data_IF_253009353276
#
_entry.id   IF_253009353276
#
_cell.length_a   1.000
_cell.length_b   1.000
_cell.length_c   1.000
_cell.angle_alpha   90.00
_cell.angle_beta   90.00
_cell.angle_gamma   90.00
#
_symmetry.space_group_name_H-M   'P 1'
#
loop_
_entity.id
_entity.type
_entity.pdbx_description
1 polymer ?
#
# COMPACT_ATOMS: atom_id res chain seq x y z
N UNK A 1 -23.21 0.40 -27.84
CA UNK A 1 -23.08 -0.33 -28.83
C UNK A 1 -22.64 -1.74 -28.66
N UNK A 2 -22.35 -2.45 -29.47
CA UNK A 2 -22.04 -3.89 -29.23
C UNK A 2 -20.76 -4.08 -30.11
N UNK A 3 -19.69 -4.65 -29.66
CA UNK A 3 -18.66 -4.72 -30.60
C UNK A 3 -18.18 -5.96 -30.36
N UNK A 4 -17.48 -7.01 -31.45
CA UNK A 4 -17.02 -8.03 -31.37
C UNK A 4 -15.42 -8.14 -31.50
N UNK A 5 -14.77 -7.99 -30.37
CA UNK A 5 -13.24 -8.15 -29.94
C UNK A 5 -12.95 -9.62 -29.84
N UNK A 6 -12.24 -10.40 -31.40
CA UNK A 6 -11.71 -11.32 -31.48
C UNK A 6 -12.25 -12.47 -30.64
N UNK A 7 -13.58 -12.76 -30.93
CA UNK A 7 -14.16 -13.50 -30.88
C UNK A 7 -15.33 -13.23 -29.26
N UNK A 8 -14.70 -11.85 -28.67
CA UNK A 8 -15.26 -11.37 -27.55
C UNK A 8 -16.24 -10.38 -27.69
N UNK A 9 -17.96 -10.98 -27.40
CA UNK A 9 -18.84 -9.99 -27.44
C UNK A 9 -18.50 -8.72 -26.35
N UNK A 10 -18.38 -8.05 -26.63
CA UNK A 10 -18.40 -6.23 -25.61
C UNK A 10 -19.39 -5.03 -25.55
N UNK A 11 -19.71 -5.09 -24.43
CA UNK A 11 -20.92 -4.04 -24.83
C UNK A 11 -20.17 -2.89 -24.08
N UNK A 12 -20.35 -1.91 -25.12
CA UNK A 12 -19.46 -0.20 -25.22
C UNK A 12 -20.53 0.57 -24.66
N UNK A 13 -20.87 1.19 -23.64
CA UNK A 13 -21.45 2.49 -23.23
C UNK A 13 -21.61 3.52 -23.98
N UNK A 14 -20.80 3.72 -25.14
CA UNK A 14 -20.97 4.89 -26.30
C UNK A 14 -21.27 4.64 -27.53
N UNK A 15 -21.99 5.72 -28.25
CA UNK A 15 -22.66 5.30 -29.76
C UNK A 15 -21.36 5.07 -30.78
N UNK A 16 -20.95 5.43 -30.42
CA UNK A 16 -18.89 5.80 -31.29
C UNK A 16 -17.64 4.89 -30.63
N UNK A 17 -16.74 4.09 -31.61
CA UNK A 17 -15.49 3.89 -30.59
C UNK A 17 -14.83 4.41 -31.55
N UNK A 18 -13.50 4.85 -31.46
CA UNK A 18 -11.75 5.19 -31.69
C UNK A 18 -11.11 4.14 -32.33
N UNK A 19 -10.64 3.71 -33.17
CA UNK A 19 -9.69 2.80 -33.94
C UNK A 19 -8.87 2.41 -33.44
N UNK A 20 -8.20 3.28 -32.21
CA UNK A 20 -7.12 3.04 -31.24
C UNK A 20 -7.73 2.55 -30.06
N UNK A 21 -8.99 2.69 -29.96
CA UNK A 21 -9.86 1.85 -28.32
C UNK A 21 -10.01 0.50 -28.89
N UNK A 22 -10.26 0.45 -30.17
CA UNK A 22 -10.65 -0.76 -30.61
C UNK A 22 -9.02 -1.68 -31.04
N UNK A 23 -8.33 -1.12 -31.04
CA UNK A 23 -6.64 -1.86 -30.94
C UNK A 23 -5.99 -1.90 -29.41
N UNK A 24 -6.81 -1.12 -29.13
CA UNK A 24 -6.88 -1.26 -27.43
C UNK A 24 -6.41 -2.51 -26.92
N UNK A 25 -8.20 -2.42 -27.22
CA UNK A 25 -8.87 -3.85 -26.46
C UNK A 25 -8.28 -5.26 -27.10
N UNK A 26 -7.81 -5.06 -28.83
CA UNK A 26 -7.69 -6.32 -28.83
C UNK A 26 -6.24 -6.49 -27.95
N UNK A 27 -5.21 -5.89 -27.94
CA UNK A 27 -4.03 -6.14 -27.48
C UNK A 27 -4.23 -6.74 -25.64
N UNK A 28 -5.29 -5.66 -25.26
CA UNK A 28 -5.68 -6.49 -23.95
C UNK A 28 -6.46 -7.13 -23.76
N UNK A 29 -6.70 -7.96 -24.72
CA UNK A 29 -7.65 -9.26 -24.69
C UNK A 29 -6.34 -10.02 -24.80
N UNK A 30 -5.38 -10.24 -25.88
CA UNK A 30 -4.28 -11.01 -26.37
C UNK A 30 -3.37 -11.35 -24.79
N UNK A 31 -3.28 -10.21 -24.20
CA UNK A 31 -2.49 -10.34 -23.05
C UNK A 31 -3.30 -11.18 -21.73
N UNK A 32 -4.71 -10.81 -21.72
CA UNK A 32 -5.57 -11.52 -21.07
C UNK A 32 -5.55 -13.06 -21.14
N UNK A 33 -5.59 -13.28 -22.44
CA UNK A 33 -5.63 -14.74 -23.20
C UNK A 33 -4.26 -15.29 -22.80
N UNK A 34 -3.36 -14.46 -23.23
CA UNK A 34 -1.94 -15.62 -22.62
C UNK A 34 -1.82 -15.76 -21.37
N UNK A 35 -2.22 -15.16 -20.31
CA UNK A 35 -2.18 -15.14 -18.80
C UNK A 35 -0.91 -14.62 -18.88
N UNK A 36 -0.27 -13.45 -19.44
CA UNK A 36 0.68 -13.02 -19.03
C UNK A 36 0.88 -11.30 -18.74
N UNK A 37 1.76 -10.59 -18.33
CA UNK A 37 2.12 -9.39 -18.21
C UNK A 37 1.87 -8.53 -19.20
N UNK A 38 1.52 -6.96 -19.09
CA UNK A 38 1.22 -6.26 -20.53
C UNK A 38 1.28 -4.77 -19.90
N UNK A 39 2.41 -4.21 -20.98
CA UNK A 39 2.73 -3.05 -21.21
C UNK A 39 1.81 -2.02 -22.26
N UNK A 40 0.89 -1.89 -21.91
CA UNK A 40 -0.37 -1.07 -22.85
C UNK A 40 -0.04 0.64 -22.72
N UNK A 41 0.45 1.19 -23.78
CA UNK A 41 0.11 2.63 -24.01
C UNK A 41 -1.06 2.94 -24.63
N UNK A 42 -1.41 4.02 -24.16
CA UNK A 42 -2.69 4.70 -24.79
C UNK A 42 -2.91 6.31 -24.40
N UNK A 43 -2.95 7.27 -25.38
CA UNK A 43 -2.80 8.67 -25.21
C UNK A 43 -3.75 8.79 -23.97
N UNK A 44 -3.98 10.10 -23.66
CA UNK A 44 -4.70 10.82 -22.35
C UNK A 44 -5.80 11.33 -23.26
N UNK A 45 -7.30 11.53 -22.69
CA UNK A 45 -8.30 11.60 -23.53
C UNK A 45 -9.06 10.84 -24.67
N UNK A 46 -8.41 9.72 -25.16
CA UNK A 46 -9.21 8.76 -25.68
C UNK A 46 -9.81 7.80 -25.29
N UNK A 47 -10.49 8.01 -24.39
CA UNK A 47 -11.49 7.18 -23.36
C UNK A 47 -10.75 5.84 -23.17
N UNK A 48 -9.58 5.72 -22.06
CA UNK A 48 -8.99 4.60 -21.78
C UNK A 48 -9.58 3.55 -21.16
N UNK A 49 -10.40 4.52 -19.74
CA UNK A 49 -10.45 3.48 -18.59
C UNK A 49 -12.30 3.09 -19.18
N UNK A 50 -12.92 3.80 -19.81
CA UNK A 50 -14.26 3.12 -20.59
C UNK A 50 -13.75 1.70 -21.78
N UNK A 51 -12.85 1.87 -22.35
CA UNK A 51 -12.30 0.77 -22.75
C UNK A 51 -11.89 -0.51 -22.29
N UNK A 52 -11.17 0.13 -21.40
CA UNK A 52 -10.47 -1.57 -20.28
C UNK A 52 -11.92 -2.02 -19.34
N UNK A 53 -12.66 -0.99 -19.09
CA UNK A 53 -13.47 -1.75 -17.93
C UNK A 53 -14.88 -2.35 -19.20
N UNK A 54 -15.03 -1.60 -20.52
CA UNK A 54 -16.10 -2.67 -21.19
C UNK A 54 -15.48 -4.37 -21.39
N UNK A 55 -14.58 -4.03 -21.81
CA UNK A 55 -13.76 -5.56 -22.07
C UNK A 55 -12.71 -6.68 -21.19
N UNK A 56 -12.61 -5.59 -20.18
CA UNK A 56 -12.66 -6.42 -18.77
C UNK A 56 -14.05 -7.07 -18.14
N UNK A 57 -14.64 -6.30 -18.11
CA UNK A 57 -16.39 -6.91 -17.45
C UNK A 57 -16.56 -8.30 -18.21
N UNK A 58 -16.78 -7.91 -19.97
CA UNK A 58 -16.82 -9.05 -20.59
C UNK A 58 -16.15 -10.06 -20.61
N UNK A 59 -14.94 -9.96 -20.62
CA UNK A 59 -14.27 -10.98 -20.61
C UNK A 59 -14.27 -11.74 -19.03
N UNK A 60 -14.84 -11.13 -18.23
CA UNK A 60 -15.02 -12.05 -16.79
C UNK A 60 -16.68 -12.80 -17.01
N UNK A 61 -17.36 -11.97 -18.15
CA UNK A 61 -18.65 -12.79 -18.11
C UNK A 61 -18.20 -14.40 -18.57
N UNK A 62 -17.91 -13.87 -19.75
CA UNK A 62 -17.46 -14.94 -20.49
C UNK A 62 -16.55 -16.12 -19.98
N UNK A 63 -15.47 -15.64 -19.33
CA UNK A 63 -14.92 -16.35 -18.41
C UNK A 63 -13.96 -16.31 -17.01
N UNK A 64 -15.21 -16.63 -16.62
CA UNK A 64 -15.49 -16.71 -15.22
C UNK A 64 -14.45 -17.31 -14.35
N UNK A 65 -13.72 -18.47 -14.25
CA UNK A 65 -12.65 -19.34 -14.27
C UNK A 65 -11.27 -18.93 -14.61
N UNK A 66 -11.26 -18.16 -15.91
CA UNK A 66 -10.24 -17.33 -15.81
C UNK A 66 -9.60 -16.18 -15.35
N UNK A 67 -10.99 -15.10 -14.57
CA UNK A 67 -10.62 -14.08 -14.58
C UNK A 67 -11.94 -13.97 -12.95
N UNK A 68 -11.32 -14.60 -11.93
CA UNK A 68 -12.43 -14.33 -10.78
C UNK A 68 -12.31 -13.09 -10.19
N UNK A 69 -11.61 -11.81 -9.79
CA UNK A 69 -11.47 -10.57 -9.71
C UNK A 69 -10.56 -10.12 -10.47
N UNK A 70 -11.12 -8.01 -10.23
CA UNK A 70 -10.49 -7.52 -11.03
C UNK A 70 -10.08 -6.41 -10.17
N UNK A 71 -8.65 -6.00 -10.19
CA UNK A 71 -7.95 -4.77 -9.68
C UNK A 71 -7.62 -3.80 -10.24
N UNK A 72 -8.29 -2.80 -10.18
CA UNK A 72 -8.17 -1.16 -10.76
C UNK A 72 -7.25 -0.16 -10.01
N UNK A 73 -5.81 -0.27 -10.05
CA UNK A 73 -4.95 0.66 -9.39
C UNK A 73 -4.81 2.22 -9.81
N UNK A 74 -5.40 3.17 -9.28
CA UNK A 74 -4.69 4.63 -9.53
C UNK A 74 -4.30 5.49 -8.88
N UNK A 75 -4.16 6.67 -8.78
CA UNK A 75 -2.85 7.38 -8.15
C UNK A 75 -3.95 8.24 -7.34
N UNK A 76 -4.69 8.99 -7.76
CA UNK A 76 -5.69 9.65 -7.07
C UNK A 76 -7.22 9.90 -6.60
N UNK A 77 -7.59 9.97 -5.55
CA UNK A 77 -8.77 9.54 -5.42
C UNK A 77 -9.81 10.45 -6.50
N UNK A 78 -9.55 11.44 -6.94
CA UNK A 78 -10.83 11.66 -8.14
C UNK A 78 -10.38 10.83 -9.38
N UNK A 79 -9.80 9.90 -9.35
CA UNK A 79 -9.44 9.46 -10.38
C UNK A 79 -10.29 8.04 -9.61
N UNK A 80 -9.76 8.01 -9.00
CA UNK A 80 -11.04 6.64 -8.57
C UNK A 80 -12.30 6.65 -8.71
N UNK A 81 -13.01 8.01 -8.50
CA UNK A 81 -13.95 8.53 -8.28
C UNK A 81 -14.51 8.39 -10.03
N UNK A 82 -13.45 8.48 -11.04
CA UNK A 82 -14.16 8.57 -12.11
C UNK A 82 -14.39 7.52 -12.64
N UNK A 83 -13.51 6.27 -12.60
CA UNK A 83 -13.40 4.78 -12.91
C UNK A 83 -15.18 4.41 -12.44
N UNK A 84 -15.56 4.85 -11.02
CA UNK A 84 -16.50 4.75 -10.92
C UNK A 84 -17.94 4.95 -11.23
N UNK A 85 -17.84 6.17 -11.62
CA UNK A 85 -18.43 7.00 -12.43
C UNK A 85 -19.32 6.15 -14.00
N UNK A 86 -17.78 5.96 -14.37
CA UNK A 86 -17.70 5.26 -15.87
C UNK A 86 -18.21 3.49 -15.76
N UNK A 87 -18.13 3.01 -14.46
CA UNK A 87 -18.61 1.51 -14.15
C UNK A 87 -19.87 1.96 -14.04
N UNK A 88 -20.28 2.68 -13.34
CA UNK A 88 -21.95 2.60 -13.51
C UNK A 88 -22.75 3.16 -14.65
N UNK A 89 -21.80 4.15 -15.75
CA UNK A 89 -22.78 4.16 -16.54
C UNK A 89 -22.43 3.07 -17.66
N UNK A 90 -21.48 2.13 -17.59
CA UNK A 90 -21.53 0.93 -17.79
C UNK A 90 -22.76 -0.52 -17.54
N UNK A 91 -22.76 -0.06 -16.31
CA UNK A 91 -23.84 -1.19 -15.60
C UNK A 91 -25.21 -0.80 -16.14
N UNK A 92 -25.76 0.87 -15.99
CA UNK A 92 -26.39 0.99 -16.86
C UNK A 92 -27.30 0.89 -18.10
N UNK A 93 -25.59 1.05 -19.18
CA UNK A 93 -25.99 0.47 -20.73
C UNK A 93 -26.20 -1.22 -20.33
N UNK A 94 -26.12 -1.98 -19.51
CA UNK A 94 -26.06 -3.30 -19.71
C UNK A 94 -27.34 -3.92 -19.50
N UNK A 95 -28.30 -2.71 -18.00
CA UNK A 95 -29.30 -3.17 -17.97
C UNK A 95 -30.11 -2.63 -18.82
N UNK A 96 -29.76 -1.39 -19.49
CA UNK A 96 -30.83 -2.03 -20.94
C UNK A 96 -30.75 -2.30 -21.99
N UNK A 97 -29.67 -3.23 -22.56
CA UNK A 97 -29.21 -4.60 -23.58
C UNK A 97 -29.74 -5.41 -23.01
N UNK A 98 -29.47 -6.09 -21.77
CA UNK A 98 -30.11 -7.22 -21.52
C UNK A 98 -31.27 -7.78 -20.68
N UNK A 99 -31.77 -6.34 -20.17
CA UNK A 99 -32.80 -6.06 -19.38
C UNK A 99 -33.12 -7.39 -18.32
N UNK A 100 -31.33 -7.27 -18.00
CA UNK A 100 -31.06 -7.91 -16.41
C UNK A 100 -30.82 -6.45 -15.18
N UNK A 101 -30.55 -6.73 -14.15
CA UNK A 101 -30.18 -5.78 -13.31
C UNK A 101 -28.48 -5.27 -13.50
N UNK A 102 -28.17 -4.61 -14.49
CA UNK A 102 -27.21 -4.43 -14.45
C UNK A 102 -25.96 -5.43 -15.18
N UNK A 103 -24.79 -5.58 -14.93
CA UNK A 103 -23.75 -6.49 -15.41
C UNK A 103 -23.31 -7.67 -14.42
N UNK A 104 -24.44 -7.43 -13.36
CA UNK A 104 -24.27 -9.06 -12.59
C UNK A 104 -22.87 -9.18 -11.85
N UNK A 105 -22.19 -8.04 -11.76
CA UNK A 105 -20.78 -8.01 -11.15
C UNK A 105 -21.13 -6.67 -9.97
N UNK A 106 -20.31 -6.94 -8.70
CA UNK A 106 -19.79 -6.07 -7.76
C UNK A 106 -19.10 -5.78 -7.95
N UNK A 107 -18.77 -4.38 -8.03
CA UNK A 107 -17.69 -2.71 -7.96
C UNK A 107 -17.72 -2.25 -6.26
N UNK A 108 -16.51 -2.10 -6.12
CA UNK A 108 -16.15 -1.60 -4.80
C UNK A 108 -14.90 -0.79 -5.56
N UNK A 109 -14.95 0.79 -4.78
CA UNK A 109 -13.91 1.37 -4.60
C UNK A 109 -13.63 1.76 -3.36
N UNK A 110 -12.40 1.51 -2.92
CA UNK A 110 -11.68 1.98 -1.78
C UNK A 110 -11.12 3.07 -1.90
N UNK A 111 -10.75 3.51 -0.74
CA UNK A 111 -10.44 4.81 0.09
C UNK A 111 -10.10 4.86 1.16
N UNK A 112 -9.39 6.14 1.55
CA UNK A 112 -8.84 6.19 3.30
C UNK A 112 -10.04 5.97 4.21
N UNK A 113 -10.01 5.92 5.45
CA UNK A 113 -10.97 5.80 6.36
C UNK A 113 -11.49 6.98 6.39
N UNK A 114 -11.06 8.50 6.68
CA UNK A 114 -11.61 10.02 6.59
C UNK A 114 -12.18 10.03 5.37
N UNK A 115 -12.45 9.02 4.23
CA UNK A 115 -13.22 9.43 2.72
C UNK A 115 -14.59 8.60 3.69
N UNK A 116 -14.25 7.24 3.70
CA UNK A 116 -15.35 6.48 3.99
C UNK A 116 -16.04 6.43 5.22
N UNK A 117 -15.56 7.14 6.27
CA UNK A 117 -15.96 6.89 7.56
C UNK A 117 -17.50 7.57 7.32
N UNK A 118 -18.78 6.75 8.23
CA UNK A 118 -20.00 7.54 8.25
C UNK A 118 -20.15 7.56 9.43
N UNK A 119 -19.26 7.49 10.65
CA UNK A 119 -19.74 7.77 12.12
C UNK A 119 -19.06 9.49 11.88
N UNK A 120 -20.18 9.88 12.66
CA UNK A 120 -19.78 11.97 12.84
C UNK A 120 -19.25 12.31 13.50
N UNK A 121 -18.70 11.16 14.87
CA UNK A 121 -17.84 11.86 16.22
C UNK A 121 -16.35 11.36 15.53
N UNK A 122 -15.85 10.52 15.07
CA UNK A 122 -14.94 10.06 13.94
C UNK A 122 -14.37 10.85 12.66
N UNK A 123 -15.78 11.56 12.09
CA UNK A 123 -15.45 11.77 10.74
C UNK A 123 -15.04 13.36 11.21
N UNK A 124 -15.43 14.09 12.10
CA UNK A 124 -15.41 15.68 12.40
C UNK A 124 -14.15 15.88 12.74
N UNK A 125 -12.77 14.66 12.92
CA UNK A 125 -11.94 14.87 13.93
C UNK A 125 -10.49 15.19 12.48
N UNK A 126 -10.82 15.39 11.28
CA UNK A 126 -10.63 15.48 10.23
C UNK A 126 -9.10 15.10 9.46
N UNK A 127 -8.08 15.54 10.52
CA UNK A 127 -6.94 14.72 9.79
C UNK A 127 -6.96 13.24 9.91
N UNK A 128 -6.29 12.27 8.62
CA UNK A 128 -6.29 10.97 8.61
C UNK A 128 -5.66 9.86 9.91
N UNK A 129 -4.83 10.31 10.47
CA UNK A 129 -4.39 9.66 11.41
C UNK A 129 -5.07 9.59 12.73
N UNK A 130 -6.02 10.94 12.85
CA UNK A 130 -6.97 10.93 13.81
C UNK A 130 -8.00 10.51 14.14
N UNK A 131 -8.32 10.65 13.03
CA UNK A 131 -9.55 9.74 11.75
C UNK A 131 -9.18 7.93 12.39
N UNK A 132 -8.11 7.86 11.99
CA UNK A 132 -7.53 6.41 12.41
C UNK A 132 -7.49 5.86 13.81
N UNK A 133 -6.77 6.38 14.45
CA UNK A 133 -7.08 6.41 15.86
C UNK A 133 -8.44 6.91 16.46
N UNK A 134 -9.20 7.79 16.00
CA UNK A 134 -10.42 7.85 16.60
C UNK A 134 -11.30 6.33 16.43
N UNK A 135 -11.20 6.06 15.11
CA UNK A 135 -11.87 4.67 14.57
C UNK A 135 -11.08 3.63 15.67
N UNK A 136 -10.34 3.30 15.62
CA UNK A 136 -9.72 2.38 16.33
C UNK A 136 -10.32 2.18 17.88
N UNK A 137 -10.56 3.28 18.49
CA UNK A 137 -11.02 4.37 19.77
C UNK A 137 -12.45 3.84 20.04
N UNK A 138 -12.89 3.10 18.76
CA UNK A 138 -14.72 2.61 19.26
C UNK A 138 -14.23 1.24 18.67
N UNK A 139 -12.94 0.24 17.90
CA UNK A 139 -13.52 -0.69 16.99
C UNK A 139 -12.59 -1.25 17.51
N UNK A 140 -11.55 -1.27 18.42
CA UNK A 140 -10.49 -2.14 18.88
C UNK A 140 -11.29 -3.56 20.10
N UNK A 141 -10.56 -4.60 19.32
CA UNK A 141 -11.26 -5.55 20.14
C UNK A 141 -11.16 -5.62 22.03
N UNK A 142 -10.13 -4.74 22.34
CA UNK A 142 -10.29 -4.65 24.13
C UNK A 142 -11.34 -3.56 24.20
N UNK A 143 -11.86 -2.96 23.36
CA UNK A 143 -12.62 -1.89 23.77
C UNK A 143 -14.11 -2.58 23.38
N UNK A 144 -14.43 -2.71 22.57
CA UNK A 144 -15.73 -4.03 22.32
C UNK A 144 -15.84 -5.20 23.45
N UNK A 145 -14.60 -5.50 24.26
CA UNK A 145 -14.87 -6.38 24.96
C UNK A 145 -15.34 -6.06 26.30
N UNK A 146 -14.65 -4.77 26.48
CA UNK A 146 -14.75 -3.61 27.90
C UNK A 146 -16.54 -3.36 27.52
N UNK A 147 -17.09 -2.87 26.68
CA UNK A 147 -18.43 -2.41 26.25
C UNK A 147 -19.58 -3.56 26.83
N UNK A 148 -18.56 -4.93 26.35
CA UNK A 148 -20.01 -6.25 26.75
C UNK A 148 -19.78 -6.88 28.16
N UNK A 149 -18.92 -5.97 29.00
CA UNK A 149 -18.78 -5.51 30.18
C UNK A 149 -19.52 -5.06 31.42
N UNK A 150 -19.40 -3.52 30.03
CA UNK A 150 -19.90 -1.80 30.94
C UNK A 150 -20.54 -1.22 29.56
N UNK A 151 -21.50 -1.15 29.50
CA UNK A 151 -22.69 -0.91 28.00
C UNK A 151 -21.94 0.59 28.25
N UNK A 152 -21.67 1.62 29.25
CA UNK A 152 -21.27 2.88 29.16
C UNK A 152 -20.34 3.38 28.45
N UNK A 153 -19.13 2.41 28.24
CA UNK A 153 -18.22 2.26 27.37
C UNK A 153 -19.30 2.44 25.51
N UNK A 154 -18.96 3.81 24.96
CA UNK A 154 -18.83 3.98 23.78
C UNK A 154 -17.79 2.94 22.58
N UNK A 155 -19.08 2.20 22.15
CA UNK A 155 -18.77 1.49 20.08
C UNK A 155 -19.14 1.92 19.12
N UNK A 156 -19.04 1.41 17.78
CA UNK A 156 -19.38 1.75 16.63
C UNK A 156 -20.37 1.22 16.37
N UNK A 157 -21.40 1.83 16.25
CA UNK A 157 -22.42 0.97 15.86
C UNK A 157 -22.75 -0.35 14.64
N UNK A 158 -22.07 0.54 13.88
CA UNK A 158 -21.73 0.24 12.51
C UNK A 158 -21.37 -0.93 12.11
N UNK A 159 -20.02 -1.30 12.98
CA UNK A 159 -18.86 -1.95 13.15
C UNK A 159 -19.40 -3.14 14.33
N UNK A 160 -20.03 -3.02 15.14
CA UNK A 160 -20.74 -4.21 15.79
C UNK A 160 -22.06 -5.01 15.48
N UNK A 161 -22.90 -4.31 14.32
CA UNK A 161 -23.74 -4.91 13.18
C UNK A 161 -23.29 -5.54 12.13
N UNK A 162 -22.18 -4.99 12.11
CA UNK A 162 -21.39 -5.58 10.59
C UNK A 162 -20.90 -7.09 10.98
N UNK A 163 -20.36 -7.18 12.31
CA UNK A 163 -19.57 -7.99 12.92
C UNK A 163 -20.63 -9.47 13.62
N UNK A 164 -21.71 -9.14 14.36
CA UNK A 164 -22.58 -9.60 14.10
C UNK A 164 -23.50 -10.45 13.14
N UNK A 165 -23.85 -9.84 12.25
CA UNK A 165 -24.69 -10.67 11.05
C UNK A 165 -23.57 -10.87 10.36
N UNK A 166 -22.40 -10.59 10.20
CA UNK A 166 -21.84 -11.96 9.49
C UNK A 166 -21.78 -11.47 8.00
N UNK A 167 -20.53 -12.57 7.25
CA UNK A 167 -20.52 -12.28 5.72
C UNK A 167 -20.62 -12.89 4.68
N UNK A 168 -21.99 -13.65 5.19
CA UNK A 168 -22.63 -14.70 4.29
C UNK A 168 -24.37 -14.11 4.03
N UNK A 169 -24.66 -13.09 4.48
CA UNK A 169 -26.33 -12.90 3.85
C UNK A 169 -26.48 -12.65 2.42
N UNK A 170 -26.76 -13.02 1.80
CA UNK A 170 -27.72 -12.11 0.92
C UNK A 170 -27.74 -10.97 1.05
N UNK A 171 -27.11 -9.82 0.68
CA UNK A 171 -27.14 -8.61 1.11
C UNK A 171 -28.20 -7.64 0.22
N UNK A 172 -29.29 -6.77 0.85
CA UNK A 172 -30.47 -6.05 0.68
C UNK A 172 -29.68 -4.96 -0.18
N UNK A 173 -30.42 -3.83 -0.92
CA UNK A 173 -29.66 -2.86 -1.03
C UNK A 173 -29.08 -1.67 -0.27
N UNK A 174 -28.15 -1.78 -0.06
CA UNK A 174 -26.97 -0.98 0.72
C UNK A 174 -25.73 -0.62 1.19
N UNK A 175 -24.91 0.28 1.55
CA UNK A 175 -23.52 0.07 1.83
C UNK A 175 -22.89 -0.68 2.47
N UNK A 176 -21.88 -1.31 1.68
CA UNK A 176 -21.13 -2.75 2.67
C UNK A 176 -19.63 -2.54 2.55
N UNK A 177 -18.86 -3.06 3.02
CA UNK A 177 -17.67 -3.03 3.08
C UNK A 177 -17.06 -4.60 2.59
N UNK A 178 -17.14 -4.81 1.93
CA UNK A 178 -16.96 -6.29 0.98
C UNK A 178 -15.72 -6.36 0.03
N UNK A 179 -14.71 -6.32 0.42
CA UNK A 179 -13.65 -6.40 -0.42
C UNK A 179 -12.96 -7.63 -1.29
N UNK A 180 -13.78 -8.68 -0.32
CA UNK A 180 -13.32 -10.08 -0.52
C UNK A 180 -14.43 -10.87 -1.77
N UNK A 181 -15.62 -9.96 -1.72
CA UNK A 181 -16.80 -10.76 -2.54
C UNK A 181 -17.01 -9.53 -3.74
N UNK A 182 -16.33 -8.74 -3.74
CA UNK A 182 -16.29 -7.79 -4.89
C UNK A 182 -15.52 -8.30 -6.37
N UNK A 183 -15.95 -8.53 -7.34
CA UNK A 183 -15.86 -9.20 -8.53
C UNK A 183 -14.24 -7.58 -8.83
N UNK A 184 -15.13 -6.29 -8.63
CA UNK A 184 -14.05 -5.04 -9.15
C UNK A 184 -13.77 -4.85 -8.10
N UNK A 185 -12.37 -4.45 -8.05
CA UNK A 185 -11.99 -3.46 -6.23
C UNK A 185 -11.33 -2.09 -7.11
N UNK A 186 -11.54 -1.01 -7.17
CA UNK A 186 -10.78 0.14 -7.62
C UNK A 186 -10.16 0.63 -6.09
N UNK A 187 -9.08 1.07 -6.69
CA UNK A 187 -8.17 1.83 -4.93
C UNK A 187 -7.04 2.18 -5.70
N UNK A 188 -6.14 3.03 -4.31
CA UNK A 188 -4.79 3.14 -5.10
C UNK A 188 -3.50 2.24 -4.99
N UNK A 189 -2.10 2.83 -5.70
CA UNK A 189 -1.32 2.16 -6.00
C UNK A 189 -1.15 1.56 -4.17
N UNK A 190 -0.41 2.53 -3.33
CA UNK A 190 0.05 2.13 -2.11
C UNK A 190 -0.91 1.02 -1.40
N UNK A 191 -2.05 0.78 -1.63
CA UNK A 191 -2.69 -0.37 -1.29
C UNK A 191 -2.36 -1.97 -1.87
N UNK A 192 -1.72 -1.96 -2.80
CA UNK A 192 -0.75 -3.00 -3.49
C UNK A 192 0.47 -3.13 -3.04
N UNK A 193 1.35 -1.63 -3.67
CA UNK A 193 2.76 -1.67 -3.36
C UNK A 193 3.34 -1.87 -1.54
N UNK A 194 2.00 -0.77 -0.82
CA UNK A 194 3.28 -0.95 0.16
C UNK A 194 2.95 -1.74 1.35
N UNK A 195 4.40 -2.94 1.21
CA UNK A 195 3.72 -4.42 2.60
C UNK A 195 3.24 -3.68 3.52
N UNK A 196 3.31 -3.03 3.88
CA UNK A 196 2.46 -2.96 5.35
C UNK A 196 0.68 -2.93 5.19
N UNK A 197 0.52 -2.26 4.19
CA UNK A 197 -1.17 -2.30 4.01
C UNK A 197 -1.22 -3.69 3.01
N UNK A 198 -0.43 -3.86 1.80
CA UNK A 198 -0.93 -4.83 0.94
C UNK A 198 -1.08 -6.25 1.82
N UNK A 199 -0.38 -6.56 2.80
CA UNK A 199 -0.42 -7.74 4.10
C UNK A 199 -1.82 -7.70 4.44
N UNK A 200 -2.44 -6.74 4.60
CA UNK A 200 -3.95 -6.77 5.15
C UNK A 200 -5.19 -6.21 4.08
N UNK A 201 -4.79 -5.85 2.93
CA UNK A 201 -6.29 -6.00 2.19
C UNK A 201 -6.16 -6.97 1.20
N UNK A 202 -4.68 -7.24 0.24
CA UNK A 202 -4.80 -8.37 -0.46
C UNK A 202 -4.38 -9.56 -0.30
N UNK A 203 -3.89 -9.52 0.58
CA UNK A 203 -3.55 -11.33 1.55
C UNK A 203 -4.06 -12.87 1.01
N UNK A 204 -5.93 -12.03 1.15
CA UNK A 204 -7.00 -12.56 1.02
C UNK A 204 -7.21 -13.15 -0.79
N UNK A 205 -6.67 -12.34 -1.67
CA UNK A 205 -7.06 -12.56 -3.06
C UNK A 205 -6.38 -13.37 -3.95
N UNK A 206 -7.41 -14.12 -4.58
CA UNK A 206 -7.40 -15.34 -5.67
C UNK A 206 -6.03 -15.01 -6.50
N UNK A 207 -5.83 -16.00 -7.03
CA UNK A 207 -4.39 -16.07 -7.79
C UNK A 207 -4.67 -15.62 -8.68
N UNK A 208 -5.91 -15.91 -9.56
CA UNK A 208 -6.51 -15.69 -10.97
C UNK A 208 -7.18 -14.19 -10.58
N UNK A 209 -6.62 -13.56 -9.83
CA UNK A 209 -6.67 -11.79 -10.23
C UNK A 209 -5.77 -11.16 -11.21
N UNK A 210 -6.54 -10.46 -12.23
CA UNK A 210 -5.60 -9.19 -12.77
C UNK A 210 -6.28 -8.30 -12.35
N UNK A 211 -4.32 -7.49 -12.43
CA UNK A 211 -4.57 -6.09 -12.06
C UNK A 211 -4.08 -4.83 -13.12
N UNK A 212 -4.64 -3.71 -12.81
CA UNK A 212 -4.22 -2.90 -13.76
C UNK A 212 -3.88 -1.49 -12.87
N UNK A 213 -2.27 -1.19 -13.60
CA UNK A 213 -2.50 0.06 -13.08
C UNK A 213 -2.46 0.93 -13.92
N UNK A 214 -3.18 2.00 -13.87
CA UNK A 214 -4.02 2.94 -15.01
C UNK A 214 -2.34 4.67 -14.32
N UNK A 215 -2.19 5.33 -15.36
CA UNK A 215 -1.34 6.25 -15.19
C UNK A 215 -0.32 5.99 -14.19
N UNK A 216 0.26 4.63 -14.81
CA UNK A 216 1.50 4.31 -14.25
C UNK A 216 2.96 4.96 -14.43
N UNK A 217 2.77 6.37 -15.08
CA UNK A 217 4.37 6.80 -15.10
C UNK A 217 5.11 6.59 -14.00
N UNK A 218 4.39 7.04 -13.16
CA UNK A 218 4.91 7.73 -11.83
C UNK A 218 5.51 6.26 -10.75
N UNK A 219 4.65 4.75 -11.35
CA UNK A 219 4.89 4.06 -10.67
C UNK A 219 5.98 3.56 -9.68
N UNK A 220 7.40 3.76 -10.28
CA UNK A 220 8.43 3.85 -9.86
C UNK A 220 9.28 4.84 -8.51
N UNK A 221 8.85 5.61 -8.75
CA UNK A 221 8.72 6.77 -7.28
C UNK A 221 7.86 6.24 -6.61
N UNK A 222 6.75 5.61 -6.78
CA UNK A 222 5.39 5.39 -5.62
C UNK A 222 6.48 3.95 -4.99
N UNK A 223 7.07 3.03 -5.63
CA UNK A 223 7.50 1.93 -5.08
C UNK A 223 8.41 2.64 -4.06
N UNK A 224 9.63 3.38 -4.66
CA UNK A 224 10.56 3.45 -3.99
C UNK A 224 10.12 4.34 -2.44
N UNK A 225 9.29 5.44 -2.97
CA UNK A 225 8.67 5.86 -1.37
C UNK A 225 8.20 4.84 -0.47
N UNK A 226 7.61 4.20 -0.84
CA UNK A 226 7.18 3.21 0.14
C UNK A 226 7.57 1.73 0.93
N UNK A 227 8.77 1.74 0.20
CA UNK A 227 10.24 1.29 0.88
C UNK A 227 11.57 1.95 1.53
N UNK A 228 11.27 3.56 1.57
CA UNK A 228 11.92 4.24 1.89
C UNK A 228 11.63 4.80 3.22
N UNK A 229 12.52 5.35 4.19
CA UNK A 229 12.47 5.85 5.64
C UNK A 229 12.91 7.35 5.74
N UNK A 230 12.20 8.07 6.33
CA UNK A 230 13.29 9.65 6.60
C UNK A 230 12.90 9.55 8.25
N UNK A 231 14.38 9.65 8.71
CA UNK A 231 14.30 10.51 10.46
C UNK A 231 15.31 11.56 10.44
N UNK A 232 14.47 12.29 11.00
CA UNK A 232 14.40 13.93 11.35
C UNK A 232 14.76 13.55 12.78
N UNK A 233 15.60 14.44 13.58
CA UNK A 233 15.45 15.03 14.70
C UNK A 233 14.55 14.67 15.66
N UNK A 234 13.73 15.50 15.13
CA UNK A 234 12.12 15.64 15.67
C UNK A 234 11.46 14.70 16.20
N UNK A 235 11.79 13.26 14.97
CA UNK A 235 10.93 12.72 14.90
C UNK A 235 11.47 11.55 15.99
N UNK A 236 13.57 11.57 16.02
CA UNK A 236 13.53 10.80 17.20
C UNK A 236 13.32 11.64 18.83
N UNK A 237 13.32 12.76 18.60
CA UNK A 237 12.67 13.35 20.69
C UNK A 237 11.35 12.85 20.68
N UNK A 238 10.30 12.52 19.71
CA UNK A 238 9.15 12.12 19.51
C UNK A 238 9.02 10.91 20.09
N UNK A 239 10.70 9.85 19.34
CA UNK A 239 10.67 8.46 19.62
C UNK A 239 10.83 8.76 21.09
N UNK A 240 11.71 9.47 21.73
CA UNK A 240 12.43 9.30 23.03
C UNK A 240 10.99 9.47 23.99
N UNK A 241 10.42 10.81 23.87
CA UNK A 241 9.05 10.65 24.81
C UNK A 241 8.07 9.88 24.81
N UNK A 242 8.11 8.78 23.22
CA UNK A 242 6.92 7.50 23.11
C UNK A 242 7.32 6.59 23.81
N UNK A 243 9.23 5.98 23.96
CA UNK A 243 9.47 5.16 24.98
C UNK A 243 9.22 5.71 26.19
N UNK A 244 9.46 6.40 26.91
CA UNK A 244 9.02 6.73 28.40
C UNK A 244 7.91 6.83 28.99
N UNK A 245 6.49 7.10 27.72
CA UNK A 245 5.15 6.53 28.37
C UNK A 245 4.96 5.49 27.82
N UNK A 246 5.37 4.90 26.70
CA UNK A 246 5.96 2.85 27.19
C UNK A 246 5.86 2.46 27.98
N UNK A 247 7.37 2.73 28.88
CA UNK A 247 7.91 2.38 29.69
C UNK A 247 6.94 2.78 30.81
N UNK A 248 6.18 3.87 31.29
CA UNK A 248 5.45 3.57 32.02
C UNK A 248 4.42 3.45 32.57
N UNK A 249 3.49 2.92 31.22
CA UNK A 249 2.75 2.10 31.00
C UNK A 249 2.55 0.78 31.36
N UNK A 250 3.84 0.05 30.67
CA UNK A 250 4.16 -1.10 30.90
C UNK A 250 4.00 -1.22 32.29
N UNK A 251 5.28 -0.57 32.77
CA UNK A 251 5.38 -0.45 34.60
C UNK A 251 3.65 -1.04 35.21
N UNK A 252 2.50 0.61 34.80
CA UNK A 252 1.08 0.26 35.46
C UNK A 252 0.48 -0.99 35.15
N UNK A 253 0.56 -1.40 34.03
CA UNK A 253 -0.10 -3.12 33.56
C UNK A 253 0.93 -4.40 34.79
N UNK A 254 2.18 -4.22 34.43
CA UNK A 254 2.79 -4.62 35.50
C UNK A 254 2.32 -4.71 36.60
N UNK A 255 2.04 -4.03 37.39
CA UNK A 255 1.65 -3.30 39.01
C UNK A 255 0.02 -4.46 39.18
N UNK A 256 -0.77 -3.60 37.66
CA UNK A 256 -2.23 -4.49 37.60
C UNK A 256 -2.63 -5.77 37.41
N UNK A 257 -1.63 -6.31 36.38
CA UNK A 257 -2.09 -7.47 36.30
C UNK A 257 -0.48 -8.16 35.03
N UNK A 258 0.42 -8.44 36.27
CA UNK A 258 1.19 -9.21 35.60
C UNK A 258 1.12 -10.46 34.58
N UNK A 259 0.27 -11.28 34.66
CA UNK A 259 -0.51 -12.42 33.84
C UNK A 259 -0.42 -12.60 32.63
N UNK A 260 -1.06 -11.15 32.15
CA UNK A 260 -1.56 -10.39 30.76
C UNK A 260 -0.10 -10.52 30.27
N UNK A 261 0.77 -9.77 30.92
CA UNK A 261 2.14 -9.93 30.07
C UNK A 261 2.72 -11.37 29.87
N UNK A 262 2.50 -12.01 30.73
CA UNK A 262 3.03 -13.56 30.85
C UNK A 262 2.17 -13.89 29.73
N UNK A 263 0.94 -13.68 29.26
CA UNK A 263 0.18 -14.49 27.98
C UNK A 263 0.58 -13.73 27.35
N UNK A 264 0.66 -12.58 27.08
CA UNK A 264 1.35 -12.01 25.35
C UNK A 264 2.78 -12.48 25.41
N UNK A 265 3.60 -13.18 26.26
CA UNK A 265 4.92 -13.04 26.00
C UNK A 265 4.59 -14.89 25.36
N UNK A 266 4.05 -15.48 25.60
CA UNK A 266 3.32 -16.77 25.04
C UNK A 266 2.93 -17.03 23.84
N UNK A 267 2.04 -15.76 23.50
CA UNK A 267 1.63 -15.55 22.25
C UNK A 267 2.21 -15.26 21.14
N UNK A 268 3.01 -14.19 21.77
CA UNK A 268 4.50 -13.57 20.62
C UNK A 268 5.49 -15.43 20.85
N UNK A 269 5.54 -15.91 21.31
CA UNK A 269 6.82 -17.27 21.09
C UNK A 269 5.82 -17.96 19.88
N UNK A 270 4.51 -18.34 20.12
CA UNK A 270 3.92 -18.92 19.13
C UNK A 270 3.99 -18.65 17.91
N UNK A 271 3.14 -16.87 17.88
CA UNK A 271 3.03 -16.18 16.69
C UNK A 271 4.18 -16.48 15.85
N UNK A 272 5.51 -15.91 15.85
CA UNK A 272 6.66 -15.74 15.53
C UNK A 272 7.17 -17.15 15.44
N UNK A 273 7.06 -18.55 15.96
CA UNK A 273 7.17 -19.34 15.40
C UNK A 273 6.32 -19.71 14.33
N UNK A 274 5.35 -19.94 13.94
CA UNK A 274 4.43 -19.73 13.03
C UNK A 274 4.89 -19.27 11.75
N UNK A 275 5.05 -18.01 12.52
CA UNK A 275 5.60 -16.92 10.69
C UNK A 275 6.83 -17.35 10.33
N UNK A 276 7.67 -17.56 11.13
CA UNK A 276 9.03 -18.61 10.57
C UNK A 276 9.05 -19.71 9.44
N UNK A 277 7.66 -20.28 9.97
CA UNK A 277 7.45 -21.46 9.05
C UNK A 277 6.79 -21.30 7.96
N UNK A 278 5.94 -20.14 8.08
CA UNK A 278 5.38 -20.25 6.74
C UNK A 278 6.60 -18.76 5.72
N UNK A 279 7.43 -18.82 6.01
CA UNK A 279 8.43 -17.30 5.19
C UNK A 279 9.30 -18.44 4.17
N UNK A 280 8.95 -19.56 4.25
CA UNK A 280 9.29 -20.47 3.15
C UNK A 280 10.90 -20.08 2.65
N UNK A 281 11.78 -19.73 3.53
CA UNK A 281 13.20 -19.32 2.72
C UNK A 281 14.40 -19.36 3.90
N UNK A 282 14.81 -20.76 3.72
CA UNK A 282 16.17 -20.73 4.45
C UNK A 282 15.93 -21.76 5.87
N UNK A 283 16.76 -23.19 5.47
CA UNK A 283 16.37 -23.58 6.87
C UNK A 283 17.41 -23.04 7.99
N UNK A 284 17.68 -22.32 8.19
CA UNK A 284 18.39 -21.75 9.79
C UNK A 284 17.80 -20.70 10.62
N UNK A 285 16.53 -21.25 10.55
CA UNK A 285 15.91 -20.36 11.38
C UNK A 285 14.81 -21.86 13.02
N UNK A 286 15.91 -22.42 13.66
CA UNK A 286 15.59 -23.36 14.15
C UNK A 286 15.82 -22.79 15.60
N UNK A 287 16.46 -21.44 15.99
CA UNK A 287 16.84 -20.84 17.49
C UNK A 287 15.22 -19.53 17.67
N UNK A 288 15.14 -20.01 18.82
CA UNK A 288 13.58 -19.60 19.13
C UNK A 288 13.76 -17.85 19.65
N UNK A 289 13.42 -16.97 18.84
CA UNK A 289 13.40 -15.63 19.51
C UNK A 289 14.56 -14.87 20.24
N UNK A 290 15.17 -13.83 20.02
CA UNK A 290 16.05 -13.17 20.29
C UNK A 290 15.65 -12.99 21.84
N UNK A 291 16.34 -13.35 22.96
CA UNK A 291 16.18 -13.11 24.53
C UNK A 291 15.36 -11.57 24.37
N UNK A 292 16.57 -10.60 23.58
CA UNK A 292 15.95 -8.94 24.03
C UNK A 292 14.67 -8.69 23.38
N UNK A 293 14.04 -9.50 22.59
CA UNK A 293 12.98 -9.07 22.06
C UNK A 293 11.67 -10.06 23.04
N UNK A 294 11.86 -10.90 24.50
CA UNK A 294 10.74 -11.89 25.07
C UNK A 294 10.84 -10.74 26.27
N UNK A 295 10.95 -10.07 26.97
CA UNK A 295 10.41 -9.27 27.85
C UNK A 295 10.28 -7.89 27.47
N UNK A 296 9.07 -7.04 27.90
CA UNK A 296 8.69 -5.80 27.66
C UNK A 296 10.18 -5.06 28.37
N UNK A 297 10.34 -4.98 28.95
CA UNK A 297 11.45 -4.53 29.84
C UNK A 297 12.86 -4.66 28.86
N UNK A 298 13.37 -5.74 28.17
CA UNK A 298 14.44 -5.70 27.60
C UNK A 298 13.98 -5.35 26.14
N UNK A 299 12.48 -5.27 25.68
CA UNK A 299 12.63 -4.43 24.41
C UNK A 299 12.07 -3.15 24.67
N UNK A 300 11.95 -2.91 25.66
CA UNK A 300 12.42 -1.47 25.65
C UNK A 300 13.70 -0.67 26.20
N UNK A 301 14.51 -1.58 26.54
CA UNK A 301 15.93 -1.36 27.04
C UNK A 301 17.13 -1.63 25.17
N UNK A 302 16.31 -2.62 24.53
CA UNK A 302 16.79 -2.56 22.99
C UNK A 302 16.78 -1.21 22.37
N UNK A 303 14.99 -0.60 22.39
CA UNK A 303 14.94 0.64 21.31
C UNK A 303 15.32 1.56 22.40
N UNK A 304 15.59 2.13 23.80
CA UNK A 304 16.79 3.21 23.88
C UNK A 304 17.95 2.67 23.47
N UNK A 305 18.72 1.67 23.31
CA UNK A 305 19.75 0.98 22.88
C UNK A 305 19.94 2.03 20.96
N UNK A 306 18.79 1.40 20.56
CA UNK A 306 19.00 1.68 19.00
C UNK A 306 18.90 3.45 18.97
N UNK A 307 17.74 3.77 19.96
CA UNK A 307 17.57 5.17 19.60
C UNK A 307 18.45 6.04 19.91
N UNK A 308 19.62 5.71 20.75
CA UNK A 308 20.63 6.57 21.03
C UNK A 308 21.72 6.14 20.05
N UNK A 309 21.65 5.13 19.48
CA UNK A 309 22.86 4.91 18.21
C UNK A 309 22.30 5.85 16.94
N UNK A 310 20.91 5.96 16.34
CA UNK A 310 20.56 6.45 15.39
C UNK A 310 20.73 7.97 15.61
N UNK A 311 20.85 8.46 16.72
CA UNK A 311 21.12 9.66 17.59
C UNK A 311 22.43 9.92 17.17
N UNK A 312 23.61 9.52 17.56
CA UNK A 312 24.63 9.24 17.52
C UNK A 312 25.59 9.33 15.98
N UNK A 313 24.91 8.86 15.36
CA UNK A 313 24.43 9.16 13.64
C UNK A 313 24.37 10.12 13.64
N UNK A 314 23.19 11.07 13.46
CA UNK A 314 22.74 12.06 13.18
C UNK A 314 24.05 13.21 13.50
N UNK A 315 24.63 13.27 14.89
CA UNK A 315 25.93 14.31 14.91
C UNK A 315 26.40 14.12 14.03
N UNK A 316 27.07 13.75 12.99
CA UNK A 316 27.91 13.68 11.89
C UNK A 316 27.68 15.04 11.33
N UNK A 317 29.13 15.80 11.29
CA UNK A 317 29.33 17.05 10.54
C UNK A 317 29.29 17.27 9.01
N UNK A 318 29.25 16.20 8.29
CA UNK A 318 29.63 15.84 6.76
C UNK A 318 28.64 14.70 6.28
N UNK A 319 27.93 14.69 4.98
CA UNK A 319 27.21 13.72 4.12
C UNK A 319 27.56 12.25 4.84
N UNK A 320 26.87 11.46 4.75
CA UNK A 320 27.69 10.20 5.04
C UNK A 320 26.91 9.25 4.29
N UNK A 321 27.22 8.69 3.33
CA UNK A 321 26.93 7.51 2.38
C UNK A 321 27.21 6.35 2.71
N UNK A 322 26.15 5.13 3.34
CA UNK A 322 26.47 4.13 3.43
C UNK A 322 25.50 2.53 2.85
N UNK A 323 26.22 1.78 3.23
CA UNK A 323 24.97 0.36 3.17
C UNK A 323 24.52 -0.13 4.07
N UNK A 324 23.32 -0.73 3.78
CA UNK A 324 22.87 -1.35 4.74
C UNK A 324 23.91 -2.36 5.16
N UNK A 325 24.67 -2.93 5.59
CA UNK A 325 25.54 -4.02 5.37
C UNK A 325 26.42 -2.91 6.43
N UNK A 326 27.07 -2.00 6.14
CA UNK A 326 27.76 -1.26 6.56
C UNK A 326 27.57 -0.91 8.03
N UNK A 327 26.27 -0.20 7.77
CA UNK A 327 25.44 0.47 9.03
C UNK A 327 24.84 -1.11 10.39
N UNK A 328 25.01 -2.03 9.44
CA UNK A 328 24.36 -3.45 10.91
C UNK A 328 25.58 -3.34 11.41
N UNK A 329 26.84 -3.58 10.20
CA UNK A 329 28.48 -3.84 11.05
C UNK A 329 28.92 -3.13 12.08
N UNK A 330 28.58 -1.23 11.43
CA UNK A 330 28.88 -0.24 12.82
C UNK A 330 27.88 -0.37 13.82
N UNK A 331 26.29 -1.01 13.92
CA UNK A 331 25.46 -1.37 15.06
C UNK A 331 26.25 -2.11 15.92
N UNK A 332 26.38 -3.31 15.41
CA UNK A 332 27.07 -4.29 16.27
C UNK A 332 28.17 -4.17 16.99
N UNK A 333 29.11 -3.36 16.30
CA UNK A 333 30.33 -3.04 17.44
C UNK A 333 30.48 -2.41 17.57
N UNK A 334 29.67 -0.70 17.97
CA UNK A 334 29.56 0.44 18.97
C UNK A 334 28.28 0.29 19.78
N UNK A 335 27.29 -0.71 19.40
CA UNK A 335 26.12 -0.90 20.58
C UNK A 335 25.38 -2.56 20.95
N UNK A 336 26.70 -3.33 20.49
CA UNK A 336 26.29 -4.68 20.54
C UNK A 336 25.17 -5.08 20.32
N UNK A 337 24.00 -4.54 18.58
CA UNK A 337 22.80 -4.90 18.30
C UNK A 337 22.84 -5.78 17.23
N UNK A 338 23.06 -7.03 17.28
CA UNK A 338 23.07 -8.14 16.00
C UNK A 338 20.99 -7.78 14.96
N UNK A 339 22.02 -8.05 13.89
CA UNK A 339 20.58 -7.78 12.39
C UNK A 339 19.41 -8.98 12.98
N UNK A 340 19.56 -9.92 14.13
CA UNK A 340 17.90 -10.76 14.04
C UNK A 340 17.02 -10.36 15.15
N UNK A 341 17.58 -9.40 16.29
CA UNK A 341 16.36 -8.53 16.44
C UNK A 341 15.99 -7.41 15.67
N UNK A 342 16.49 -6.78 14.69
CA UNK A 342 16.47 -5.31 14.03
C UNK A 342 15.06 -6.16 13.55
N UNK A 343 15.06 -7.32 13.18
CA UNK A 343 14.17 -8.43 11.91
C UNK A 343 12.85 -8.19 12.04
N UNK A 344 12.85 -8.47 13.43
CA UNK A 344 11.31 -8.64 14.48
C UNK A 344 10.80 -7.77 15.02
N UNK A 345 11.56 -6.13 14.59
CA UNK A 345 11.52 -5.25 15.75
C UNK A 345 9.55 -4.48 15.93
N UNK A 346 9.15 -4.31 13.90
CA UNK A 346 8.04 -3.87 14.18
C UNK A 346 6.69 -4.81 14.51
N UNK A 347 7.11 -6.23 14.33
CA UNK A 347 5.93 -7.05 14.73
C UNK A 347 6.19 -7.35 16.58
N UNK A 348 7.13 -6.73 16.88
CA UNK A 348 7.15 -7.20 18.57
C UNK A 348 6.35 -5.50 19.30
N UNK A 349 6.73 -4.28 17.96
CA UNK A 349 6.23 -3.30 18.66
C UNK A 349 4.54 -3.44 18.77
N UNK A 350 4.14 -3.94 17.48
CA UNK A 350 2.83 -3.89 17.34
C UNK A 350 1.94 -5.02 18.73
N UNK A 351 2.63 -6.31 18.78
CA UNK A 351 2.45 -7.25 19.52
C UNK A 351 2.45 -6.30 21.26
N UNK A 352 3.13 -5.76 21.56
CA UNK A 352 2.82 -4.75 22.98
C UNK A 352 1.97 -3.81 22.82
N UNK A 353 1.94 -3.40 21.65
CA UNK A 353 0.45 -2.00 21.99
C UNK A 353 -0.47 -2.36 21.41
N UNK A 354 -0.85 -3.92 21.34
CA UNK A 354 -2.14 -4.31 21.17
C UNK A 354 -2.23 -4.91 23.04
N UNK A 355 -1.33 -5.43 23.65
CA UNK A 355 -1.43 -5.96 24.55
C UNK A 355 -1.71 -5.11 26.02
N UNK A 356 -1.13 -3.94 25.54
CA UNK A 356 -1.14 -2.41 26.42
C UNK A 356 -2.51 -1.72 26.06
N UNK A 357 -3.39 -2.23 25.33
CA UNK A 357 -4.48 -1.96 25.22
C UNK A 357 -4.59 -0.01 24.70
N UNK A 358 -3.69 0.09 23.83
CA UNK A 358 -3.03 1.52 23.74
C UNK A 358 -4.45 1.79 22.10
N UNK A 359 -4.99 2.77 22.31
CA UNK A 359 -6.41 3.00 21.61
C UNK A 359 -5.47 4.43 20.31
N UNK A 360 -4.95 5.33 20.85
CA UNK A 360 -4.38 6.22 20.42
C UNK A 360 -3.11 6.05 19.95
N UNK A 361 -2.50 5.28 18.84
CA UNK A 361 -1.23 4.78 17.84
C UNK A 361 -0.52 6.42 17.37
N UNK A 362 -1.33 7.70 17.53
CA UNK A 362 -0.42 8.65 16.97
C UNK A 362 0.63 9.16 17.81
N UNK A 363 0.70 9.03 19.65
CA UNK A 363 1.89 8.91 20.34
C UNK A 363 2.82 8.38 20.20
N UNK A 364 2.55 6.84 19.57
CA UNK A 364 3.71 5.91 19.58
C UNK A 364 4.23 6.20 17.79
N UNK A 365 4.03 7.14 17.11
CA UNK A 365 4.51 7.03 15.85
C UNK A 365 6.01 7.54 15.54
N UNK A 366 6.78 7.71 16.65
CA UNK A 366 7.89 7.94 16.52
C UNK A 366 9.31 6.68 16.46
N UNK A 367 8.15 5.98 17.40
CA UNK A 367 8.41 4.16 18.30
C UNK A 367 8.34 3.44 16.79
N UNK A 368 7.26 3.32 16.17
CA UNK A 368 6.67 3.03 14.97
C UNK A 368 7.58 3.27 13.86
N UNK A 369 8.20 4.30 13.65
CA UNK A 369 9.13 4.82 12.42
C UNK A 369 10.49 4.47 12.61
N UNK A 370 11.02 3.96 13.62
CA UNK A 370 11.95 3.60 14.41
C UNK A 370 12.25 2.16 14.29
N UNK A 371 11.03 1.22 14.48
CA UNK A 371 11.18 -0.21 14.06
C UNK A 371 10.95 -0.45 12.78
N UNK A 372 10.33 0.43 12.25
CA UNK A 372 10.17 0.10 11.04
C UNK A 372 11.80 0.35 10.32
N UNK A 373 12.36 1.47 10.22
CA UNK A 373 13.51 1.38 10.07
C UNK A 373 14.37 0.03 10.24
N UNK A 374 14.28 -0.04 11.34
CA UNK A 374 15.07 -1.79 12.05
C UNK A 374 15.19 -2.69 11.12
N UNK A 375 13.56 -2.72 10.85
CA UNK A 375 12.69 -3.84 9.88
C UNK A 375 13.52 -3.79 8.36
N UNK A 376 13.12 -2.35 8.33
CA UNK A 376 13.95 -2.18 6.73
C UNK A 376 15.59 -2.24 6.25
N UNK A 377 15.92 -1.62 7.34
CA UNK A 377 17.79 -2.39 6.98
C UNK A 377 18.40 -3.29 7.46
N UNK A 378 16.98 -4.23 8.43
CA UNK A 378 17.64 -5.83 8.46
C UNK A 378 17.25 -6.77 7.82
N UNK A 379 15.85 -6.15 6.82
CA UNK A 379 15.62 -7.47 5.72
C UNK A 379 16.62 -7.17 4.42
N UNK A 380 15.96 -5.89 3.86
CA UNK A 380 17.18 -5.51 2.54
C UNK A 380 18.47 -4.85 2.92
N UNK A 381 19.62 -5.65 2.23
CA UNK A 381 20.84 -5.28 2.08
C UNK A 381 21.35 -4.91 1.30
N UNK A 382 20.05 -5.50 0.05
CA UNK A 382 20.95 -5.03 -1.44
C UNK A 382 20.16 -3.81 -1.82
N UNK A 383 20.06 -3.15 -3.21
CA UNK A 383 19.60 -1.93 -3.37
C UNK A 383 18.87 -0.90 -2.73
N UNK A 384 19.45 -0.82 -1.55
CA UNK A 384 18.85 0.52 -0.79
C UNK A 384 20.10 1.34 -0.11
N UNK A 385 20.47 2.51 0.07
CA UNK A 385 21.16 3.38 0.64
C UNK A 385 21.09 3.61 2.18
N UNK A 386 21.78 3.78 2.85
CA UNK A 386 21.68 5.10 3.89
C UNK A 386 22.41 6.44 4.00
N UNK A 387 21.80 7.59 3.83
CA UNK A 387 22.18 8.99 3.82
C UNK A 387 22.43 9.48 4.77
N UNK A 388 23.31 10.51 5.23
CA UNK A 388 22.67 10.88 6.44
C UNK A 388 23.70 12.38 5.85
N UNK A 389 22.45 13.39 5.90
CA UNK A 389 22.57 15.15 5.60
C UNK A 389 22.64 15.89 7.00
N UNK A 390 23.76 16.31 7.36
CA UNK A 390 23.72 17.42 8.65
C UNK A 390 23.26 18.58 8.57
N UNK A 391 23.00 18.94 7.16
CA UNK A 391 22.35 20.21 6.94
C UNK A 391 21.40 20.72 5.92
N UNK A 392 20.24 21.13 5.97
CA UNK A 392 19.39 21.61 4.83
C UNK A 392 20.10 22.53 3.19
N UNK A 393 19.86 21.85 2.45
CA UNK A 393 20.28 22.52 0.83
C UNK A 393 20.20 23.71 0.79
N UNK A 394 18.89 24.05 1.36
CA UNK A 394 18.25 25.79 1.52
C UNK A 394 18.83 26.62 2.26
N UNK A 395 19.55 25.69 3.22
CA UNK A 395 20.19 26.59 4.36
C UNK A 395 21.44 26.13 4.62
N UNK A 396 22.60 25.82 4.19
CA UNK A 396 23.41 25.60 4.97
C UNK A 396 24.17 25.86 6.16
N UNK A 397 23.96 26.99 6.82
CA UNK A 397 24.16 27.43 7.68
C UNK A 397 23.47 27.06 9.11
N UNK A 398 22.07 26.42 8.95
CA UNK A 398 21.01 25.58 9.78
C UNK A 398 21.42 24.47 10.20
N UNK A 399 22.24 23.91 11.23
CA UNK A 399 21.88 22.25 11.34
C UNK A 399 20.72 21.89 11.13
N UNK A 400 20.50 20.87 10.57
CA UNK A 400 18.90 19.93 10.85
C UNK A 400 19.44 18.51 10.29
N UNK A 401 19.82 17.66 10.98
CA UNK A 401 19.76 16.85 10.21
C UNK A 401 19.21 15.30 10.16
N UNK A 402 19.35 15.20 8.55
CA UNK A 402 18.01 14.14 8.34
C UNK A 402 19.14 12.82 8.23
N UNK A 403 18.31 11.67 8.48
CA UNK A 403 18.87 10.27 8.27
C UNK A 403 17.61 9.99 6.94
N UNK A 404 17.97 9.33 5.58
CA UNK A 404 17.43 9.09 4.68
C UNK A 404 18.08 7.48 4.39
N UNK A 405 17.07 6.46 4.80
CA UNK A 405 17.06 5.15 4.11
C UNK A 405 16.24 5.18 2.92
N UNK A 406 16.94 4.96 1.65
CA UNK A 406 16.72 5.49 0.39
C UNK A 406 16.67 3.85 -0.30
N UNK A 407 15.32 3.27 -1.15
CA UNK A 407 15.30 2.40 -1.30
C UNK A 407 15.92 3.07 -3.41
N UNK A 408 16.64 2.15 -3.48
CA UNK A 408 17.12 2.25 -5.10
C UNK A 408 17.01 1.67 -6.37
N UNK A 409 16.21 0.62 -5.51
CA UNK A 409 15.77 -0.53 -6.79
C UNK A 409 13.61 -0.90 -6.71
N UNK A 410 13.38 0.12 -7.62
CA UNK A 410 11.84 -0.31 -7.32
C UNK A 410 11.03 -1.48 -7.42
N UNK A 411 11.90 -2.79 -8.66
CA UNK A 411 11.39 -3.86 -8.71
C UNK A 411 10.97 -4.45 -7.07
N UNK A 412 12.16 -4.34 -6.21
CA UNK A 412 11.43 -5.02 -5.21
C UNK A 412 10.72 -4.80 -4.17
N UNK A 413 9.38 -3.75 -4.93
CA UNK A 413 8.36 -3.53 -4.15
C UNK A 413 7.33 -3.81 -4.95
N UNK A 414 7.63 -3.93 -6.66
CA UNK A 414 6.23 -4.46 -7.30
C UNK A 414 6.56 -6.30 -7.32
N UNK A 415 7.76 -6.61 -7.55
CA UNK A 415 7.96 -8.26 -7.83
C UNK A 415 7.25 -9.10 -7.00
N UNK A 416 6.85 -9.13 -6.05
CA UNK A 416 5.41 -9.72 -5.07
C UNK A 416 4.25 -9.72 -5.77
N UNK A 417 4.09 -8.48 -6.35
CA UNK A 417 2.63 -8.57 -7.37
C UNK A 417 3.14 -9.36 -8.63
N UNK A 418 3.85 -8.77 -9.27
CA UNK A 418 4.33 -9.59 -10.50
C UNK A 418 4.19 -11.43 -9.86
N UNK A 419 4.80 -11.60 -8.83
CA UNK A 419 4.61 -13.46 -8.93
C UNK A 419 3.95 -14.20 -8.59
N UNK A 420 2.92 -13.22 -7.69
CA UNK A 420 1.80 -13.50 -7.24
C UNK A 420 0.48 -13.62 -8.26
N UNK A 421 0.35 -12.68 -9.05
CA UNK A 421 -1.03 -12.43 -9.79
C UNK A 421 -0.70 -12.82 -11.12
N UNK A 422 -1.90 -13.23 -11.71
CA UNK A 422 -1.89 -13.93 -13.33
C UNK A 422 -1.42 -13.15 -14.41
N UNK A 423 -1.69 -11.69 -14.40
CA UNK A 423 -2.10 -10.88 -15.40
C UNK A 423 -1.81 -9.53 -14.25
N UNK A 424 -0.83 -8.89 -14.92
CA UNK A 424 -0.58 -7.39 -14.25
C UNK A 424 -0.06 -6.55 -15.59
N UNK A 425 -1.28 -5.26 -15.53
CA UNK A 425 -1.22 -4.78 -16.71
C UNK A 425 -1.07 -3.41 -16.52
N UNK A 426 0.18 -2.83 -17.11
CA UNK A 426 0.59 -1.27 -17.01
C UNK A 426 0.12 -0.46 -17.90
N UNK A 427 -0.44 0.52 -17.71
CA UNK A 427 -1.09 1.34 -18.06
C UNK A 427 -0.78 2.55 -18.32
N UNK A 428 -0.51 3.83 -19.09
CA UNK A 428 -0.19 5.39 -19.02
C UNK A 428 -0.55 5.89 -20.35
N UNK A 429 -0.67 7.08 -19.95
CA UNK A 429 -1.34 8.06 -21.63
C UNK A 429 0.29 8.53 -21.59
N UNK A 430 1.76 8.45 -21.33
CA UNK A 430 2.95 9.03 -21.85
C UNK A 430 3.87 7.65 -21.28
N UNK A 431 4.18 6.35 -22.17
CA UNK A 431 4.99 5.39 -21.59
C UNK A 431 6.42 5.95 -22.20
N UNK A 432 7.36 6.43 -20.78
CA UNK A 432 8.44 6.59 -21.03
C UNK A 432 9.30 5.32 -21.15
N UNK A 433 10.37 5.28 -22.04
CA UNK A 433 11.30 3.77 -21.82
C UNK A 433 12.13 3.61 -20.91
N UNK A 434 11.78 4.61 -19.75
CA UNK A 434 12.14 4.17 -18.50
C UNK A 434 11.67 2.70 -17.41
N UNK A 435 10.17 2.76 -18.26
CA UNK A 435 9.34 1.74 -17.66
C UNK A 435 10.08 -0.04 -18.36
N UNK A 436 11.07 0.13 -18.85
CA UNK A 436 11.27 -1.52 -19.75
C UNK A 436 12.16 -2.27 -18.25
N UNK A 437 12.86 -1.30 -17.49
CA UNK A 437 13.88 -2.39 -16.63
C UNK A 437 12.86 -2.88 -15.46
N UNK A 438 11.61 -2.63 -15.43
CA UNK A 438 10.75 -3.02 -14.42
C UNK A 438 9.90 -4.16 -14.55
N UNK A 439 9.85 -4.36 -15.93
CA UNK A 439 9.10 -5.60 -15.98
C UNK A 439 9.80 -6.88 -15.78
N UNK A 440 9.75 -8.58 -15.70
CA UNK A 440 10.24 -9.57 -16.06
C UNK A 440 10.80 -9.47 -17.18
N UNK A 441 11.54 -10.48 -18.21
CA UNK A 441 11.69 -10.71 -19.14
C UNK A 441 10.23 -11.42 -20.11
N UNK A 442 9.45 -11.67 -19.42
CA UNK A 442 8.34 -12.18 -20.24
C UNK A 442 6.61 -11.21 -20.07
N UNK A 443 7.49 -10.03 -20.00
CA UNK A 443 6.04 -8.80 -20.35
C UNK A 443 5.77 -8.83 -21.61
N UNK A 444 4.67 -8.61 -21.72
CA UNK A 444 4.46 -8.14 -23.60
C UNK A 444 4.56 -6.79 -23.54
N UNK A 445 4.90 -6.37 -24.08
CA UNK A 445 5.26 -4.98 -24.53
C UNK A 445 4.72 -4.33 -26.11
N UNK A 446 3.49 -3.07 -25.53
CA UNK A 446 2.80 -3.29 -26.90
C UNK A 446 2.80 -1.49 -26.45
N UNK A 447 3.04 -0.68 -27.23
CA UNK A 447 3.93 0.63 -27.72
C UNK A 447 2.72 1.26 -28.86
N UNK A 448 1.37 1.69 -28.97
CA UNK A 448 0.91 2.16 -30.24
C UNK A 448 1.55 3.88 -29.60
N UNK A 449 2.85 3.75 -30.46
CA UNK A 449 3.23 5.50 -30.80
C UNK A 449 2.90 6.09 -32.11
N UNK A 450 1.75 5.37 -32.86
CA UNK A 450 1.66 5.87 -34.00
C UNK A 450 0.12 5.78 -34.20
N UNK A 451 -0.82 6.65 -34.60
CA UNK A 451 -2.27 7.45 -34.27
C UNK A 451 -2.80 8.13 -33.70
N UNK A 452 -2.51 9.01 -33.80
CA UNK A 452 -3.34 10.03 -33.36
C UNK A 452 -4.23 10.67 -34.54
N UNK A 453 -5.41 9.75 -34.15
CA UNK A 453 -6.91 10.04 -35.45
C UNK A 453 -7.23 11.40 -35.74
N UNK A 454 -6.33 12.68 -35.48
CA UNK A 454 -7.27 13.79 -35.00
C UNK A 454 -7.79 14.79 -36.59
N UNK A 455 -9.28 14.57 -36.94
CA UNK A 455 -9.58 15.62 -37.65
C UNK A 455 -9.40 16.83 -37.72
N UNK A 456 -9.42 17.46 -36.35
CA UNK A 456 -9.03 18.70 -36.44
C UNK A 456 -7.94 18.83 -35.48
N UNK A 457 -7.12 20.33 -35.99
CA UNK A 457 -5.92 20.71 -35.12
C UNK A 457 -6.03 20.90 -33.58
N UNK A 458 -5.48 20.05 -33.14
CA UNK A 458 -5.13 20.73 -31.54
C UNK A 458 -4.16 21.28 -30.90
N UNK A 459 -4.81 22.19 -30.87
CA UNK A 459 -3.89 23.44 -30.30
C UNK A 459 -2.07 23.53 -29.67
N UNK A 460 -1.43 22.81 -30.46
CA UNK A 460 0.00 23.13 -29.65
C UNK A 460 0.86 24.09 -29.30
N UNK A 461 0.31 25.00 -28.25
CA UNK A 461 1.21 26.19 -28.03
C UNK A 461 2.37 25.93 -27.81
N UNK A 462 3.35 25.81 -28.84
CA UNK A 462 4.95 26.44 -28.63
C UNK A 462 5.21 27.96 -28.03
N UNK A 463 5.85 27.40 -26.90
CA UNK A 463 6.40 28.84 -26.37
C UNK A 463 8.19 29.02 -27.16
N UNK A 464 8.30 29.84 -28.12
CA UNK A 464 9.50 30.20 -29.03
C UNK A 464 9.87 31.28 -28.29
N UNK A 465 10.88 31.02 -27.37
CA UNK A 465 11.32 32.14 -26.66
C UNK A 465 12.51 32.40 -27.60
N UNK A 466 12.47 33.63 -28.19
CA UNK A 466 13.05 34.30 -29.44
C UNK A 466 14.16 35.10 -27.88
N UNK A 467 15.37 34.68 -28.37
CA UNK A 467 16.66 34.77 -27.60
C UNK A 467 17.23 35.53 -28.74
N UNK A 468 17.00 36.91 -28.67
CA UNK A 468 17.49 38.09 -29.20
C UNK A 468 19.07 37.96 -28.97
N UNK A 469 19.50 37.30 -30.00
CA UNK A 469 21.27 37.66 -30.32
C UNK A 469 21.67 38.93 -30.62
N UNK A 470 21.71 40.06 -29.45
CA UNK A 470 22.43 41.10 -29.70
C UNK A 470 23.83 40.83 -30.55
N UNK A 471 23.88 41.20 -31.47
CA UNK A 471 25.40 41.24 -32.51
C UNK A 471 25.25 42.29 -32.53
N UNK A 472 25.76 43.50 -31.74
CA UNK A 472 27.31 44.33 -32.31
C UNK A 472 27.70 45.46 -31.15
#
# INVERSE_FOLDING_TARGET
>A
MKINVDGLLVYFPYEFIYPEQYHYMLELKATLDAKGHGVLEMPSGTGKTVSLLSLIVAYMKAHPNAVEKFIYCSRTVPELEKVIEEMKELDKYYAKETGERGCGLLAIALSSRKNLCIERSVRRVGDGAAVDAACRGLTASFIRARHQNDPSVGTCKFYEELDLHGRDEVLPTGIYNLIIHANIVVYSYYYLLDPKIASLVSKDFPKNTVVVFDEAHNIDNVCIESMSCVISRRQLDRCQTGIQKLSQRVKEVKERDASQLQQEYNRLVHGLREAANERETDLILREAIPGTLRSADSFISFLRRLLEYVKLRLRVAHVVHETPVAFLKDCLEKVCIDRRPLLFCSERLRSLLQTLEVADLSEYAGISLLCTFATLVSTYTRGFCIIVEPFNERAPTVVNPVLYFHCMDASLAIAPVFKRYVSVIITSGVCRPQLLPFCPADVLFFCNAAFTGFHRLCFCKFHIRLSVLEMH
#
